data_IF_932066060677
#
_entry.id   IF_932066060677
#
_cell.length_a   1.000
_cell.length_b   1.000
_cell.length_c   1.000
_cell.angle_alpha   90.00
_cell.angle_beta   90.00
_cell.angle_gamma   90.00
#
_symmetry.space_group_name_H-M   'P 1'
#
loop_
_entity.id
_entity.type
_entity.pdbx_description
1 polymer ?
#
# COMPACT_ATOMS: atom_id res chain seq x y z
N UNK A 1 4.58 6.16 0.73
CA UNK A 1 4.31 6.25 -0.59
C UNK A 1 5.37 6.81 -1.18
N UNK A 2 5.22 6.52 -2.43
CA UNK A 2 6.41 7.15 -3.47
C UNK A 2 4.79 8.25 -4.02
N UNK A 3 5.16 9.52 -4.31
CA UNK A 3 4.04 10.55 -4.34
C UNK A 3 3.49 10.16 -6.51
N UNK A 4 2.55 10.59 -6.36
CA UNK A 4 1.88 9.88 -8.41
C UNK A 4 1.90 8.13 -8.50
N UNK A 5 2.41 7.55 -7.56
CA UNK A 5 2.67 6.58 -7.80
C UNK A 5 1.66 5.48 -6.74
N UNK A 6 1.38 4.16 -7.48
CA UNK A 6 0.83 3.02 -6.45
C UNK A 6 1.54 2.46 -5.05
N UNK A 7 3.04 2.44 -5.03
CA UNK A 7 3.90 2.17 -4.31
C UNK A 7 3.87 2.64 -3.59
N UNK A 8 3.79 2.10 -2.27
CA UNK A 8 4.70 2.30 -0.92
C UNK A 8 6.32 1.19 -1.07
N UNK A 9 7.16 1.95 0.08
CA UNK A 9 7.97 1.54 0.16
C UNK A 9 8.23 1.12 1.56
N UNK A 10 8.74 -0.25 2.03
CA UNK A 10 9.21 -0.33 3.22
C UNK A 10 10.76 0.15 3.10
N UNK A 11 10.45 1.02 4.39
CA UNK A 11 12.10 1.20 4.77
C UNK A 11 12.33 1.02 5.91
N UNK A 12 13.77 0.47 5.96
CA UNK A 12 14.37 0.61 7.44
C UNK A 12 14.15 1.81 8.14
N UNK A 13 14.18 2.00 9.15
CA UNK A 13 14.04 3.85 10.17
C UNK A 13 15.48 3.96 10.58
N UNK A 14 16.34 2.97 11.11
CA UNK A 14 17.99 3.44 11.32
C UNK A 14 18.61 3.82 10.13
N UNK A 15 18.94 3.09 9.10
CA UNK A 15 19.72 3.57 7.75
C UNK A 15 19.09 3.72 6.68
N UNK A 16 17.74 3.99 6.91
CA UNK A 16 17.18 4.69 5.71
C UNK A 16 16.92 3.79 4.23
N UNK A 17 17.48 2.75 4.22
CA UNK A 17 17.37 1.33 3.13
C UNK A 17 16.04 1.33 2.85
N UNK A 18 15.60 1.05 1.70
CA UNK A 18 14.36 0.33 1.00
C UNK A 18 15.01 -0.83 0.83
N UNK A 19 13.89 -1.87 2.12
CA UNK A 19 13.96 -3.35 2.10
C UNK A 19 12.83 -4.31 1.02
N UNK A 20 11.89 -3.18 1.07
CA UNK A 20 11.12 -3.63 0.06
C UNK A 20 9.90 -2.65 -0.84
N UNK A 21 9.40 -3.19 -2.15
CA UNK A 21 8.35 -2.68 -2.23
C UNK A 21 7.11 -3.27 -2.04
N UNK A 22 5.96 -2.49 -2.05
CA UNK A 22 4.32 -2.64 -1.96
C UNK A 22 4.03 -2.10 -3.40
N UNK A 23 3.87 -2.76 -4.64
CA UNK A 23 2.99 -2.82 -5.34
C UNK A 23 1.60 -2.32 -5.17
N UNK A 24 0.75 -1.49 -5.38
CA UNK A 24 -0.49 -1.58 -5.48
C UNK A 24 -1.70 -0.91 -6.32
N UNK A 25 -0.56 -1.19 -7.80
CA UNK A 25 -1.54 -1.16 -8.99
C UNK A 25 -2.19 -1.75 -9.09
N UNK A 26 -4.09 -1.46 -9.77
CA UNK A 26 -5.23 -1.94 -10.05
C UNK A 26 -6.02 -1.81 -8.69
N UNK A 27 -5.63 -1.84 -7.44
CA UNK A 27 -5.89 -1.55 -5.70
C UNK A 27 -7.39 -1.04 -6.01
N UNK A 28 -7.35 -0.09 -6.72
CA UNK A 28 -8.92 0.77 -6.56
C UNK A 28 -9.18 0.83 -8.18
N UNK A 29 -10.51 -0.13 -8.12
CA UNK A 29 -11.19 -0.35 -9.54
C UNK A 29 -11.35 0.53 -10.07
N UNK A 30 -11.19 0.20 -11.43
CA UNK A 30 -11.46 1.47 -13.04
C UNK A 30 -12.78 1.97 -12.74
N UNK A 31 -13.82 1.58 -12.00
CA UNK A 31 -15.51 2.23 -12.18
C UNK A 31 -14.94 3.55 -10.91
N UNK A 32 -14.22 3.68 -9.87
CA UNK A 32 -13.74 3.91 -9.17
C UNK A 32 -12.51 5.06 -9.28
N UNK A 33 -11.98 5.42 -10.62
CA UNK A 33 -11.01 6.25 -10.69
C UNK A 33 -11.23 7.67 -11.82
N UNK A 34 -12.08 8.24 -11.04
CA UNK A 34 -12.71 9.43 -11.58
C UNK A 34 -11.45 10.35 -11.76
N UNK A 35 -12.23 11.53 -12.24
CA UNK A 35 -10.93 13.16 -12.22
C UNK A 35 -10.72 13.66 -10.80
N UNK A 36 -11.72 13.14 -10.13
CA UNK A 36 -11.66 13.74 -8.28
C UNK A 36 -10.90 12.68 -7.47
N UNK A 37 -10.82 11.52 -8.16
CA UNK A 37 -10.15 10.51 -7.35
C UNK A 37 -8.31 11.05 -7.43
N UNK A 38 -7.64 11.17 -5.74
CA UNK A 38 -5.91 11.46 -6.08
C UNK A 38 -5.08 10.66 -6.05
N UNK A 39 -4.32 10.91 -5.41
CA UNK A 39 -3.27 9.84 -5.37
C UNK A 39 -3.17 8.67 -4.13
N UNK A 40 -2.70 7.44 -3.93
CA UNK A 40 -2.31 6.88 -2.80
C UNK A 40 -1.62 7.57 -1.52
N UNK A 41 -2.06 7.91 -0.40
CA UNK A 41 -1.43 8.88 0.26
C UNK A 41 -1.69 8.16 1.87
N UNK A 42 -3.37 7.99 2.16
CA UNK A 42 -3.19 7.20 3.73
C UNK A 42 -2.85 5.36 3.58
N UNK A 43 -1.97 5.37 4.58
CA UNK A 43 -1.80 3.85 5.00
C UNK A 43 -1.81 3.84 6.83
N UNK A 44 -2.28 3.13 7.81
CA UNK A 44 -2.40 2.55 9.18
C UNK A 44 -2.54 1.32 9.05
N UNK A 45 -1.58 1.17 10.22
CA UNK A 45 -1.07 -0.36 11.03
C UNK A 45 -1.89 -0.60 12.12
N UNK A 46 -2.68 -1.05 12.38
CA UNK A 46 -3.57 -2.09 13.30
C UNK A 46 -2.57 -3.19 14.10
N UNK A 47 -1.90 -2.62 14.92
CA UNK A 47 -0.69 -3.64 16.01
C UNK A 47 -1.79 -4.81 16.54
N UNK A 48 -2.65 -4.17 17.26
CA UNK A 48 -3.17 -4.96 17.84
C UNK A 48 -4.09 -7.00 17.33
N UNK A 49 -4.42 -6.18 16.16
CA UNK A 49 -5.30 -7.16 15.42
C UNK A 49 -4.28 -7.70 14.25
N UNK A 50 -3.12 -7.07 13.84
CA UNK A 50 -2.26 -7.20 12.80
C UNK A 50 -2.91 -6.70 11.20
N UNK A 51 -3.39 -5.70 11.20
CA UNK A 51 -4.40 -5.59 10.31
C UNK A 51 -3.51 -3.93 9.48
N UNK A 52 -3.18 -4.07 8.22
CA UNK A 52 -2.99 -2.87 7.41
C UNK A 52 -3.92 -2.09 6.27
N UNK A 53 -4.46 -1.11 6.65
CA UNK A 53 -5.22 -0.28 6.02
C UNK A 53 -4.39 0.60 4.78
N UNK A 54 -4.93 0.83 3.65
CA UNK A 54 -4.34 1.71 2.89
C UNK A 54 -5.66 2.39 2.11
N UNK A 55 -5.58 3.89 1.87
CA UNK A 55 -6.64 4.91 0.82
C UNK A 55 -5.68 5.72 0.23
N UNK A 56 -6.34 6.26 -0.33
CA UNK A 56 -5.71 7.61 -1.30
C UNK A 56 -6.88 8.92 -0.87
N UNK A 57 -6.27 9.95 -1.25
CA UNK A 57 -7.15 11.23 -1.33
C UNK A 57 -8.56 10.90 -2.56
N UNK A 58 -9.58 11.20 -1.54
CA UNK A 58 -11.06 11.29 -2.31
C UNK A 58 -11.37 9.90 -2.85
N UNK A 59 -10.56 8.95 -2.30
CA UNK A 59 -11.39 7.84 -2.98
C UNK A 59 -12.42 7.20 -2.23
N UNK A 60 -13.48 6.92 -2.70
CA UNK A 60 -14.79 6.33 -2.15
C UNK A 60 -14.93 4.82 -1.45
N UNK A 61 -13.10 4.45 -1.28
CA UNK A 61 -13.27 3.18 -0.40
C UNK A 61 -11.71 3.08 0.63
N UNK A 62 -12.00 2.29 1.61
CA UNK A 62 -10.53 2.45 2.36
C UNK A 62 -10.51 0.27 2.33
N UNK A 63 -8.98 0.11 2.09
CA UNK A 63 -8.85 -1.83 1.67
C UNK A 63 -8.12 -1.59 2.88
N UNK A 64 -8.49 -2.91 3.60
CA UNK A 64 -7.52 -3.89 4.08
C UNK A 64 -6.63 -4.37 3.33
N UNK A 65 -5.10 -4.77 3.34
CA UNK A 65 -4.05 -5.76 2.67
C UNK A 65 -3.79 -6.38 3.86
N UNK A 66 -3.36 -7.57 3.17
CA UNK A 66 -2.32 -8.64 3.50
C UNK A 66 -1.40 -8.39 2.80
N UNK A 67 -0.24 -8.57 3.79
CA UNK A 67 1.43 -8.60 3.23
C UNK A 67 1.78 -9.71 2.69
N UNK A 68 2.25 -10.25 1.29
CA UNK A 68 2.44 -11.83 1.27
C UNK A 68 4.35 -11.88 1.18
N UNK A 69 4.79 -12.83 1.70
CA UNK A 69 6.14 -12.84 1.96
C UNK A 69 6.55 -13.14 0.17
N UNK A 70 7.66 -12.63 -0.04
CA UNK A 70 8.51 -12.79 -1.09
C UNK A 70 8.29 -14.35 -2.03
N UNK A 71 7.88 -13.98 -3.32
CA UNK A 71 8.34 -15.87 -3.66
C UNK A 71 9.00 -16.32 -3.37
N UNK A 72 10.40 -16.17 -3.09
CA UNK A 72 11.82 -16.83 -2.90
C UNK A 72 11.60 -17.22 -1.45
N UNK A 73 11.12 -16.65 -0.51
CA UNK A 73 10.52 -17.29 1.17
C UNK A 73 9.47 -17.93 1.29
N UNK A 74 8.45 -18.31 0.25
CA UNK A 74 7.18 -19.26 0.12
C UNK A 74 7.66 -20.85 -0.29
N UNK A 75 9.07 -20.96 -0.41
CA UNK A 75 9.32 -22.49 -1.26
C UNK A 75 9.93 -23.01 -0.01
N UNK A 76 9.49 -23.58 0.78
CA UNK A 76 10.08 -24.84 1.65
C UNK A 76 8.82 -25.91 1.53
#
# INVERSE_FOLDING_TARGET
NVWNTTRIAVIEPPSGQVRGWLDLEDILPAPFRTETVGVLNGIAYDAEEDRLFVTGKRWPRLFEIELIPPIDELAD
#
